data_IF_368022084675
#
_entry.id   IF_368022084675
#
_cell.length_a   1.000
_cell.length_b   1.000
_cell.length_c   1.000
_cell.angle_alpha   90.00
_cell.angle_beta   90.00
_cell.angle_gamma   90.00
#
_symmetry.space_group_name_H-M   'P 1'
#
loop_
_entity.id
_entity.type
_entity.pdbx_description
1 polymer ?
#
# COMPACT_ATOMS: atom_id res chain seq x y z
N UNK A 1 -2.06 20.11 12.38
CA UNK A 1 -2.04 18.93 11.56
C UNK A 1 -3.01 17.99 11.58
N UNK A 2 -4.11 17.98 10.73
CA UNK A 2 -4.85 16.93 10.56
C UNK A 2 -3.96 15.73 10.50
N UNK A 3 -4.53 14.07 10.89
CA UNK A 3 -3.79 13.38 11.10
C UNK A 3 -4.15 13.00 9.38
N UNK A 4 -3.68 12.89 8.49
CA UNK A 4 -3.85 12.09 7.38
C UNK A 4 -3.84 10.33 7.41
N UNK A 5 -5.37 9.80 7.12
CA UNK A 5 -5.79 8.49 7.73
C UNK A 5 -4.87 7.78 6.77
N UNK A 6 -4.26 6.95 7.33
CA UNK A 6 -3.24 5.93 6.61
C UNK A 6 -3.96 4.68 6.50
N UNK A 7 -3.82 3.77 5.57
CA UNK A 7 -4.51 2.21 5.23
C UNK A 7 -3.24 1.55 5.07
N UNK A 8 -2.70 0.99 5.82
CA UNK A 8 -1.52 -0.55 5.43
C UNK A 8 -2.52 -1.29 5.13
N UNK A 9 -2.30 -2.03 3.67
CA UNK A 9 -2.64 -2.66 2.74
C UNK A 9 -1.17 -3.79 2.73
N UNK A 10 -1.82 -5.39 3.47
CA UNK A 10 -0.84 -6.58 3.18
C UNK A 10 -1.89 -7.52 2.69
N UNK A 11 -1.75 -7.89 1.64
CA UNK A 11 -2.92 -9.22 0.99
C UNK A 11 -1.92 -10.18 0.84
N UNK A 12 -2.15 -11.64 0.96
CA UNK A 12 -1.57 -12.22 0.05
C UNK A 12 -2.29 -12.56 -1.11
N UNK A 13 -3.27 -12.35 -1.27
CA UNK A 13 -4.67 -12.59 -2.24
C UNK A 13 -5.15 -10.92 -2.34
N UNK A 14 -4.94 -11.16 -4.13
CA UNK A 14 -5.32 -10.23 -4.43
C UNK A 14 -6.51 -9.90 -5.17
N UNK A 15 -7.61 -10.62 -4.93
CA UNK A 15 -8.90 -10.35 -5.71
C UNK A 15 -9.39 -9.42 -4.97
N UNK A 16 -10.27 -8.60 -5.79
CA UNK A 16 -10.86 -7.25 -5.57
C UNK A 16 -9.83 -5.86 -4.98
N UNK A 17 -8.45 -6.02 -4.67
CA UNK A 17 -7.85 -5.35 -4.62
C UNK A 17 -7.85 -4.22 -4.71
N UNK A 18 -8.41 -3.97 -6.43
CA UNK A 18 -8.58 -2.49 -6.81
C UNK A 18 -9.47 -1.69 -6.26
N UNK A 19 -10.62 -2.68 -6.35
CA UNK A 19 -11.75 -1.78 -5.38
C UNK A 19 -11.75 -1.23 -4.07
N UNK A 20 -10.76 -2.23 -3.18
CA UNK A 20 -10.21 -2.19 -2.03
C UNK A 20 -9.45 -0.49 -2.18
N UNK A 21 -8.41 -0.17 -2.95
CA UNK A 21 -7.63 0.79 -2.66
C UNK A 21 -8.63 2.20 -3.94
N UNK A 22 -9.47 1.54 -4.35
CA UNK A 22 -9.83 2.82 -4.94
C UNK A 22 -10.77 3.58 -4.31
N UNK A 23 -11.59 2.29 -3.03
CA UNK A 23 -12.31 2.88 -1.81
C UNK A 23 -11.83 3.98 -1.38
N UNK A 24 -10.50 3.16 -0.67
CA UNK A 24 -10.10 4.36 0.27
C UNK A 24 -9.46 5.48 -0.60
N UNK A 25 -9.06 5.12 -2.11
CA UNK A 25 -8.24 6.93 -2.35
C UNK A 25 -9.67 7.58 -2.49
N UNK A 26 -10.88 7.73 -2.75
CA UNK A 26 -11.84 8.47 -2.69
C UNK A 26 -12.09 8.53 -1.22
N UNK A 27 -12.03 8.01 -0.50
CA UNK A 27 -12.09 8.93 0.98
C UNK A 27 -10.75 9.59 1.56
N UNK A 28 -9.62 9.84 0.43
CA UNK A 28 -8.42 10.30 1.20
C UNK A 28 -7.83 9.86 1.62
N UNK A 29 -7.37 8.53 2.00
CA UNK A 29 -6.56 7.64 2.97
C UNK A 29 -5.81 7.53 2.08
N UNK A 30 -4.31 7.79 2.68
CA UNK A 30 -2.84 7.30 1.96
C UNK A 30 -2.56 6.19 2.35
N UNK A 31 -2.83 5.16 0.82
CA UNK A 31 -2.40 3.81 1.35
C UNK A 31 -1.09 3.55 1.40
N UNK A 32 -0.42 2.80 2.34
CA UNK A 32 0.73 2.35 2.15
C UNK A 32 0.72 0.65 2.05
N UNK A 33 1.76 0.56 1.22
CA UNK A 33 2.07 -1.48 1.27
C UNK A 33 3.80 -1.74 0.76
N UNK A 34 3.84 -2.88 1.39
CA UNK A 34 5.01 -3.13 0.88
C UNK A 34 5.12 -4.43 -0.10
N UNK A 35 6.55 -4.57 -1.08
CA UNK A 35 6.63 -5.68 -2.02
C UNK A 35 5.60 -5.80 -2.74
N UNK A 36 5.51 -7.02 -3.79
CA UNK A 36 4.67 -7.12 -4.40
C UNK A 36 2.75 -6.45 -4.68
N UNK A 37 2.67 -5.75 -3.50
CA UNK A 37 1.07 -6.08 -3.36
C UNK A 37 1.06 -4.04 -3.16
N UNK A 38 2.22 -3.55 -3.09
CA UNK A 38 2.16 -2.46 -3.46
C UNK A 38 2.69 -1.78 -4.40
N UNK A 39 3.52 -2.71 -5.47
CA UNK A 39 3.71 -3.08 -7.06
C UNK A 39 2.03 -3.07 -8.20
N UNK A 40 1.76 -3.81 -7.34
CA UNK A 40 0.00 -4.34 -7.59
C UNK A 40 -0.98 -2.52 -8.08
N UNK A 41 -0.75 -2.34 -6.47
CA UNK A 41 -1.70 -0.90 -6.54
C UNK A 41 -1.41 0.07 -7.50
N UNK A 42 0.23 0.02 -7.66
CA UNK A 42 0.86 1.36 -8.53
C UNK A 42 0.21 0.98 -9.88
N UNK A 43 0.41 -0.52 -10.18
CA UNK A 43 0.05 -0.76 -11.70
C UNK A 43 -1.34 -0.72 -12.39
N UNK A 44 -2.23 -0.21 -11.02
CA UNK A 44 -3.79 -0.07 -11.26
C UNK A 44 -4.25 1.72 -11.09
N UNK A 45 -2.67 2.51 -11.35
CA UNK A 45 -2.93 3.99 -11.16
C UNK A 45 -2.87 4.72 -9.58
N UNK A 46 -3.21 3.58 -8.70
CA UNK A 46 -3.57 4.18 -7.36
C UNK A 46 -2.07 4.82 -6.74
N UNK A 47 -2.16 6.12 -5.97
CA UNK A 47 -0.94 6.44 -5.75
C UNK A 47 -1.17 5.49 -3.62
N UNK A 48 0.05 4.95 -4.20
CA UNK A 48 0.69 3.95 -2.99
C UNK A 48 1.94 4.32 -2.01
N UNK A 49 2.34 4.58 -1.27
CA UNK A 49 3.72 4.97 -0.59
C UNK A 49 3.98 3.68 0.17
N UNK A 50 5.45 3.24 -0.42
CA UNK A 50 6.10 2.30 0.25
C UNK A 50 6.45 2.39 2.02
N UNK A 51 6.28 1.24 2.74
CA UNK A 51 6.57 1.40 4.20
C UNK A 51 7.86 1.33 4.33
N UNK A 52 8.84 1.10 3.33
CA UNK A 52 10.15 1.67 3.06
C UNK A 52 10.35 2.87 3.41
N UNK A 53 9.77 4.01 2.43
CA UNK A 53 9.96 5.35 2.81
C UNK A 53 9.53 5.66 3.56
N UNK A 54 8.77 5.11 4.44
CA UNK A 54 7.77 6.01 5.82
C UNK A 54 8.92 5.81 6.80
N UNK A 55 9.56 4.53 6.45
CA UNK A 55 10.57 3.80 8.59
C UNK A 55 11.75 4.24 7.57
N UNK A 56 11.99 4.42 6.50
CA UNK A 56 13.80 4.61 5.95
C UNK A 56 14.58 3.03 6.44
N UNK A 57 13.97 1.89 6.44
CA UNK A 57 14.31 0.92 6.54
C UNK A 57 14.33 -0.09 5.08
N UNK A 58 15.00 0.20 4.70
CA UNK A 58 15.37 -1.11 3.27
C UNK A 58 14.51 -2.46 3.79
N UNK A 59 13.81 -2.92 2.90
CA UNK A 59 13.08 -4.78 3.11
C UNK A 59 14.51 -5.12 3.88
N UNK A 60 14.95 -5.40 4.32
CA UNK A 60 15.86 -6.43 5.54
C UNK A 60 15.63 -7.89 5.18
N UNK A 61 14.67 -8.54 4.90
CA UNK A 61 14.24 -9.96 5.00
C UNK A 61 13.52 -9.96 3.48
N UNK A 62 13.95 -11.09 2.98
CA UNK A 62 13.48 -11.47 1.83
C UNK A 62 12.56 -12.04 2.32
N UNK A 63 10.42 -11.91 2.16
CA UNK A 63 10.01 -12.46 2.51
C UNK A 63 9.37 -13.39 1.66
N UNK A 64 10.45 -14.19 1.23
CA UNK A 64 10.09 -14.93 0.11
C UNK A 64 10.30 -16.77 0.68
N UNK A 65 9.30 -17.37 1.72
CA UNK A 65 9.66 -18.65 2.00
C UNK A 65 7.99 -19.18 1.83
#
# INVERSE_FOLDING_TARGET
>A
MAASKRALISLSDKTDLEMLVKGLAQQQFEIVSTGGTAAAIQAMGVPCKKVEELTGFPEMLDGSH
#
